data_IF_697238807056
#
_entry.id   IF_697238807056
#
_cell.length_a   1.000
_cell.length_b   1.000
_cell.length_c   1.000
_cell.angle_alpha   90.00
_cell.angle_beta   90.00
_cell.angle_gamma   90.00
#
_symmetry.space_group_name_H-M   'P 1'
#
loop_
_entity.id
_entity.type
_entity.pdbx_description
1 polymer ?
#
# COMPACT_ATOMS: atom_id res chain seq x y z
N UNK A 1 -21.51 6.25 5.49
CA UNK A 1 -20.03 5.70 5.92
C UNK A 1 -19.14 5.89 4.98
N UNK A 2 -17.90 6.01 5.47
CA UNK A 2 -16.70 5.87 4.24
C UNK A 2 -16.62 5.14 3.24
N UNK A 3 -16.29 5.15 2.17
CA UNK A 3 -15.83 3.97 1.19
C UNK A 3 -15.12 2.63 1.72
N UNK A 4 -15.48 1.77 1.55
CA UNK A 4 -15.30 -0.04 1.99
C UNK A 4 -14.49 0.22 0.94
N UNK A 5 -12.91 0.58 0.62
CA UNK A 5 -12.02 -0.38 -0.62
C UNK A 5 -11.85 -1.67 -0.24
N UNK A 6 -12.16 -2.61 -1.32
CA UNK A 6 -11.38 -3.97 -1.34
C UNK A 6 -9.97 -3.66 -1.72
N UNK A 7 -9.17 -4.03 -1.30
CA UNK A 7 -7.38 -4.02 -1.79
C UNK A 7 -7.34 -6.09 -2.06
N UNK A 8 -7.36 -6.35 -3.11
CA UNK A 8 -6.52 -7.48 -3.73
C UNK A 8 -5.27 -7.79 -3.96
N UNK A 9 -4.33 -8.53 -3.68
CA UNK A 9 -2.66 -8.48 -3.88
C UNK A 9 -2.66 -9.86 -4.43
N UNK A 10 -1.74 -10.04 -5.23
CA UNK A 10 -1.32 -11.06 -5.72
C UNK A 10 0.20 -11.12 -6.14
N UNK A 11 1.15 -11.73 -6.41
CA UNK A 11 2.39 -11.70 -6.03
C UNK A 11 3.10 -13.05 -6.20
N UNK A 12 2.94 -13.68 -7.64
CA UNK A 12 2.98 -15.30 -7.84
C UNK A 12 4.09 -15.26 -7.77
N UNK A 13 5.33 -14.74 -7.75
CA UNK A 13 7.00 -15.23 -8.22
C UNK A 13 7.77 -13.90 -7.37
N UNK A 14 8.96 -14.19 -7.25
CA UNK A 14 10.22 -12.90 -7.19
C UNK A 14 10.24 -12.25 -5.78
N UNK A 15 9.51 -13.59 -4.51
CA UNK A 15 9.75 -13.15 -3.31
C UNK A 15 10.53 -13.89 -2.37
N UNK A 16 11.46 -13.91 -1.47
CA UNK A 16 11.92 -15.27 -1.10
C UNK A 16 11.01 -15.44 0.33
N UNK A 17 11.20 -16.99 0.59
CA UNK A 17 10.30 -17.63 1.33
C UNK A 17 10.34 -17.39 3.09
N UNK A 18 11.53 -16.81 3.20
CA UNK A 18 11.85 -16.65 5.13
C UNK A 18 12.24 -15.25 4.97
N UNK A 19 11.68 -14.30 4.17
CA UNK A 19 11.75 -12.89 4.27
C UNK A 19 10.41 -12.13 4.72
N UNK A 20 10.17 -11.51 5.63
CA UNK A 20 8.94 -11.02 5.84
C UNK A 20 9.26 -9.46 4.67
N UNK A 21 7.91 -8.88 4.32
CA UNK A 21 7.51 -8.02 3.56
C UNK A 21 6.43 -7.22 4.04
N UNK A 22 6.48 -5.94 3.80
CA UNK A 22 5.66 -4.79 3.89
C UNK A 22 5.08 -4.29 2.68
N UNK A 23 4.00 -3.97 3.21
CA UNK A 23 3.22 -3.42 1.79
C UNK A 23 2.58 -1.41 2.26
N UNK A 24 2.86 -1.09 1.11
CA UNK A 24 2.33 0.39 1.77
C UNK A 24 1.96 1.61 0.45
N UNK A 25 1.44 2.01 0.46
CA UNK A 25 0.62 3.63 0.04
C UNK A 25 1.56 4.71 -0.32
N UNK A 26 2.38 5.03 -0.86
CA UNK A 26 3.16 6.03 -1.09
C UNK A 26 2.78 7.23 -1.83
N UNK A 27 2.69 8.80 -0.96
CA UNK A 27 2.40 9.90 -1.74
C UNK A 27 2.69 10.16 -2.92
N UNK A 28 3.52 9.67 -3.52
CA UNK A 28 4.11 10.04 -4.79
C UNK A 28 3.97 9.23 -5.61
N UNK A 29 3.93 9.21 -7.20
CA UNK A 29 4.16 7.88 -8.42
C UNK A 29 5.64 7.78 -7.98
N UNK A 30 5.60 6.48 -8.56
CA UNK A 30 7.23 5.90 -8.85
C UNK A 30 7.72 6.29 -10.16
N UNK A 31 8.41 6.97 -10.01
CA UNK A 31 9.82 7.95 -11.32
C UNK A 31 9.92 6.69 -11.98
N UNK A 32 9.57 6.61 -13.20
CA UNK A 32 10.24 6.23 -14.03
C UNK A 32 10.24 4.52 -13.89
N UNK A 33 9.46 4.03 -13.05
CA UNK A 33 9.07 3.03 -12.21
C UNK A 33 10.07 2.07 -11.30
N UNK A 34 11.11 3.13 -10.95
CA UNK A 34 12.15 2.72 -10.06
C UNK A 34 11.75 2.58 -9.05
N UNK A 35 11.92 1.98 -8.27
CA UNK A 35 11.69 1.38 -6.64
C UNK A 35 12.94 1.47 -5.70
N UNK A 36 13.45 2.97 -6.65
CA UNK A 36 14.87 3.48 -5.48
C UNK A 36 14.33 3.96 -4.00
N UNK A 37 13.51 5.04 -4.16
CA UNK A 37 13.23 5.81 -3.31
C UNK A 37 11.90 6.31 -2.72
N UNK A 38 11.11 4.92 -2.12
CA UNK A 38 9.99 5.47 -1.57
C UNK A 38 9.18 6.74 -1.12
N UNK A 39 8.43 7.63 -1.57
CA UNK A 39 7.89 8.99 -0.76
C UNK A 39 7.56 8.21 0.45
N UNK A 40 7.07 9.84 1.19
CA UNK A 40 6.28 8.96 2.38
C UNK A 40 4.97 8.20 2.09
N UNK A 41 4.39 8.07 3.28
CA UNK A 41 2.56 7.52 3.28
C UNK A 41 1.77 8.22 2.34
N UNK A 42 0.85 7.46 1.60
CA UNK A 42 -0.11 8.12 1.70
C UNK A 42 -0.71 8.85 2.65
N UNK A 43 -1.31 9.94 3.58
CA UNK A 43 -1.33 10.32 4.04
C UNK A 43 -2.27 11.64 3.89
N UNK A 44 -3.25 11.32 3.88
CA UNK A 44 -4.42 12.66 3.70
C UNK A 44 -5.13 12.97 5.39
N UNK A 45 -5.14 12.15 6.13
CA UNK A 45 -5.16 12.47 6.87
C UNK A 45 -4.50 12.99 8.18
N UNK A 46 -3.09 13.82 7.85
CA UNK A 46 -1.91 13.76 8.15
C UNK A 46 -1.51 13.38 9.46
N UNK A 47 -1.41 11.96 9.90
CA UNK A 47 -0.64 11.55 10.85
C UNK A 47 0.36 11.96 11.18
N UNK A 48 0.88 12.14 12.14
CA UNK A 48 1.99 12.20 12.62
C UNK A 48 3.05 11.14 12.37
N UNK A 49 3.82 10.64 11.30
CA UNK A 49 4.72 9.85 10.95
C UNK A 49 6.22 10.51 11.38
N UNK A 50 6.68 11.17 11.90
CA UNK A 50 7.72 11.58 12.35
C UNK A 50 8.26 12.15 14.36
N UNK A 51 6.87 11.68 14.52
CA UNK A 51 6.99 11.02 16.28
C UNK A 51 7.61 10.25 16.53
N UNK A 52 8.88 9.39 17.81
CA UNK A 52 8.84 8.70 18.69
C UNK A 52 7.85 7.97 19.12
N UNK A 53 6.21 8.13 18.49
CA UNK A 53 5.06 8.13 19.18
C UNK A 53 4.15 7.48 17.35
N UNK A 54 4.93 7.57 16.56
CA UNK A 54 4.16 6.76 15.13
C UNK A 54 4.10 5.37 15.96
N UNK A 55 3.21 4.64 16.20
CA UNK A 55 3.40 3.19 16.14
C UNK A 55 1.51 2.72 15.87
N UNK A 56 2.65 2.35 14.47
CA UNK A 56 1.03 1.54 13.33
C UNK A 56 1.24 0.06 13.71
N UNK A 57 0.77 -1.11 14.01
CA UNK A 57 0.76 -1.90 14.12
C UNK A 57 -0.74 -2.64 14.25
N UNK A 58 -0.75 -3.56 13.40
CA UNK A 58 -2.04 -4.24 13.66
C UNK A 58 -2.81 -4.70 14.55
N UNK A 59 -2.47 -4.79 15.69
CA UNK A 59 -2.84 -5.18 17.05
C UNK A 59 -3.05 -4.41 18.20
N UNK A 60 -2.05 -3.27 17.75
CA UNK A 60 -2.26 -2.14 19.41
C UNK A 60 -3.14 -0.36 18.75
N UNK A 61 -2.96 -0.27 17.67
CA UNK A 61 -3.62 0.69 16.91
C UNK A 61 -4.59 0.86 16.62
N UNK A 62 -5.48 1.28 16.68
CA UNK A 62 -6.93 2.12 15.88
C UNK A 62 -6.55 2.17 14.46
N UNK A 63 -6.94 1.45 13.60
CA UNK A 63 -6.85 1.66 12.20
C UNK A 63 -6.55 3.51 11.87
N UNK A 64 -7.43 4.13 12.81
CA UNK A 64 -7.64 5.47 12.39
C UNK A 64 -6.40 6.42 13.08
N UNK A 65 -5.81 5.57 13.82
CA UNK A 65 -4.60 6.51 13.96
C UNK A 65 -3.25 6.11 12.84
N UNK A 66 -3.50 5.39 12.17
CA UNK A 66 -2.29 4.95 10.80
C UNK A 66 -2.32 5.96 9.89
N UNK A 67 -1.47 5.85 9.10
CA UNK A 67 -1.19 6.61 8.02
C UNK A 67 -1.82 5.91 6.81
N UNK A 68 -3.35 6.77 6.24
CA UNK A 68 -3.91 5.71 5.21
C UNK A 68 -2.85 4.81 4.38
N UNK A 69 -1.87 5.18 3.76
CA UNK A 69 -1.26 4.36 2.68
C UNK A 69 -0.62 3.29 4.44
N UNK A 70 -0.55 3.26 4.84
CA UNK A 70 0.38 2.28 5.76
C UNK A 70 -0.58 0.89 6.03
N UNK A 71 -0.52 -0.05 4.86
CA UNK A 71 -0.87 -0.86 4.46
C UNK A 71 -0.39 -1.99 5.74
N UNK A 72 0.67 -2.23 5.79
CA UNK A 72 1.13 -3.63 6.62
C UNK A 72 0.88 -3.00 8.16
N UNK A 73 1.05 -1.89 8.27
CA UNK A 73 0.80 -1.52 10.03
C UNK A 73 -0.71 -1.26 10.38
N UNK A 74 -0.97 -1.18 9.17
CA UNK A 74 -2.91 -1.72 9.82
C UNK A 74 -3.26 -3.26 9.47
N UNK A 75 -2.94 -3.85 8.55
CA UNK A 75 -3.31 -5.05 8.15
C UNK A 75 -2.39 -6.22 8.45
N UNK A 76 -1.13 -6.22 8.92
CA UNK A 76 0.10 -6.56 8.85
C UNK A 76 1.23 -7.17 7.86
N UNK A 77 2.14 -7.22 8.10
CA UNK A 77 2.79 -7.41 7.09
C UNK A 77 2.87 -8.99 6.54
N UNK A 78 3.64 -9.27 5.83
CA UNK A 78 3.48 -11.28 4.88
C UNK A 78 4.82 -11.46 4.86
N UNK A 79 4.87 -12.93 4.71
CA UNK A 79 5.80 -13.71 4.23
C UNK A 79 5.57 -14.83 3.12
N UNK A 80 6.35 -14.78 1.59
CA UNK A 80 5.93 -15.00 0.77
C UNK A 80 5.76 -16.90 1.03
N UNK A 81 4.96 -17.99 0.21
CA UNK A 81 5.06 -19.18 0.58
C UNK A 81 5.87 -19.39 -1.09
N UNK A 82 5.59 -21.20 -1.02
CA UNK A 82 6.36 -21.41 -2.82
C UNK A 82 5.88 -21.09 -3.91
N UNK A 83 4.51 -20.76 -3.30
CA UNK A 83 3.23 -20.43 -4.34
C UNK A 83 3.01 -18.47 -4.80
N UNK A 84 3.96 -17.89 -3.92
CA UNK A 84 3.53 -16.62 -4.05
C UNK A 84 2.86 -16.08 -2.61
N UNK A 85 2.40 -14.88 -2.52
CA UNK A 85 1.25 -14.22 -1.66
C UNK A 85 0.33 -13.59 -2.37
N UNK A 86 -1.15 -14.26 -1.85
CA UNK A 86 -2.35 -13.91 -2.04
C UNK A 86 -3.07 -13.60 -1.26
N UNK A 87 -3.39 -12.22 -0.97
CA UNK A 87 -4.42 -11.51 0.07
C UNK A 87 -5.36 -10.61 0.14
N UNK A 88 -7.13 -10.52 0.78
CA UNK A 88 -7.46 -9.20 0.22
C UNK A 88 -7.71 -8.88 1.53
N UNK A 89 -8.02 -7.73 1.86
CA UNK A 89 -8.44 -6.77 2.77
C UNK A 89 -9.59 -5.63 2.44
N UNK A 90 -10.42 -5.17 2.97
CA UNK A 90 -10.92 -4.21 3.27
C UNK A 90 -10.27 -2.69 4.11
N UNK A 91 -10.32 -2.11 3.46
CA UNK A 91 -10.12 -0.52 4.11
C UNK A 91 -10.40 0.57 3.78
N UNK A 92 -11.19 1.38 4.81
CA UNK A 92 -12.02 2.28 5.36
C UNK A 92 -11.44 4.07 5.22
N UNK A 93 -9.86 3.95 5.15
CA UNK A 93 -9.25 5.48 4.94
C UNK A 93 -8.69 6.29 3.14
N UNK A 94 -9.09 5.07 2.40
CA UNK A 94 -8.64 5.13 0.89
C UNK A 94 -10.07 4.89 0.08
N UNK A 95 -9.95 6.11 -0.93
CA UNK A 95 -10.95 5.54 -2.23
C UNK A 95 -10.03 5.07 -3.45
N UNK A 96 -11.15 5.10 -4.32
CA UNK A 96 -10.49 4.81 -5.54
C UNK A 96 -11.11 6.55 -6.28
N UNK A 97 -11.75 6.78 -5.99
CA UNK A 97 -12.78 8.42 -6.36
C UNK A 97 -12.74 9.48 -5.08
N UNK A 98 -12.57 11.10 -5.55
CA UNK A 98 -12.80 12.00 -4.66
C UNK A 98 -11.59 12.23 -3.99
N UNK A 99 -11.17 13.46 -3.69
CA UNK A 99 -10.15 14.00 -2.68
C UNK A 99 -10.60 14.78 -1.58
N UNK A 100 -9.46 14.00 -0.61
CA UNK A 100 -8.00 13.55 -0.57
C UNK A 100 -8.16 12.44 -0.37
N UNK A 101 -8.51 11.24 -0.16
CA UNK A 101 -8.49 9.99 0.04
C UNK A 101 -7.83 9.45 -0.90
N UNK A 102 -8.31 9.86 -2.48
CA UNK A 102 -8.28 8.92 -3.61
C UNK A 102 -6.67 8.48 -3.43
N UNK A 103 -6.42 7.16 -3.81
CA UNK A 103 -5.18 6.61 -4.11
C UNK A 103 -4.33 6.51 -5.61
N UNK A 104 -5.68 6.79 -6.42
CA UNK A 104 -5.24 6.98 -7.86
C UNK A 104 -3.96 8.25 -8.10
N UNK A 105 -3.19 7.94 -9.08
CA UNK A 105 -1.93 8.18 -9.33
C UNK A 105 -0.52 8.30 -8.14
N UNK A 106 -1.18 7.61 -7.21
CA UNK A 106 -0.28 7.37 -6.13
C UNK A 106 0.46 5.71 -6.12
N UNK A 107 1.25 5.73 -5.91
CA UNK A 107 2.48 4.23 -5.97
C UNK A 107 2.15 3.17 -4.52
N UNK A 108 1.68 1.96 -5.20
CA UNK A 108 2.58 1.09 -3.83
C UNK A 108 3.52 0.65 -3.82
N UNK A 109 4.14 -0.23 -2.85
CA UNK A 109 5.22 -0.30 -2.67
C UNK A 109 5.64 -1.59 -1.96
N UNK A 110 5.96 -2.66 -2.28
CA UNK A 110 6.58 -3.48 -1.25
C UNK A 110 8.04 -3.51 -0.82
N UNK A 111 8.34 -3.75 0.21
CA UNK A 111 9.90 -3.59 1.30
C UNK A 111 9.85 -4.82 1.72
N UNK A 112 11.14 -5.06 2.05
CA UNK A 112 12.06 -6.53 2.60
C UNK A 112 11.82 -6.01 3.81
N UNK A 113 12.57 -6.99 4.69
CA UNK A 113 12.60 -6.76 6.52
C UNK A 113 13.69 -5.89 6.09
N UNK A 114 14.65 -5.32 5.55
CA UNK A 114 15.56 -4.57 6.00
C UNK A 114 15.58 -3.11 5.28
N UNK A 115 14.22 -3.01 5.08
CA UNK A 115 13.53 -1.90 4.51
C UNK A 115 13.92 -1.15 3.30
N UNK A 116 14.45 -2.39 2.64
CA UNK A 116 14.46 -1.80 1.05
C UNK A 116 13.74 -2.13 0.35
N UNK A 117 13.03 -1.37 -0.88
CA UNK A 117 12.19 -1.84 -1.57
C UNK A 117 12.39 -2.77 -2.57
N UNK A 118 11.70 -3.49 -2.97
CA UNK A 118 11.57 -5.06 -3.85
C UNK A 118 10.65 -4.53 -4.85
N UNK A 119 9.96 -4.24 -4.77
CA UNK A 119 8.84 -3.95 -6.12
C UNK A 119 7.96 -2.77 -6.14
N UNK A 120 7.64 -1.97 -6.71
CA UNK A 120 6.49 -1.06 -6.55
C UNK A 120 5.53 -0.71 -8.13
N UNK A 121 4.45 -0.37 -7.99
CA UNK A 121 3.43 -0.18 -9.12
C UNK A 121 3.05 1.11 -8.95
N UNK A 122 2.62 2.07 -9.85
CA UNK A 122 1.74 2.99 -9.63
C UNK A 122 0.03 2.65 -10.08
N UNK A 123 -0.81 3.62 -8.78
CA UNK A 123 -1.90 3.11 -9.24
C UNK A 123 -3.09 4.25 -9.98
N UNK A 124 -3.26 3.02 -11.21
CA UNK A 124 -3.60 3.61 -12.67
C UNK A 124 -5.70 3.54 -11.96
N UNK A 125 -6.20 4.45 -13.11
CA UNK A 125 -7.69 4.15 -12.40
C UNK A 125 -8.22 3.08 -13.10
N UNK A 126 -8.54 2.28 -13.08
CA UNK A 126 -9.39 0.82 -13.01
C UNK A 126 -9.60 1.34 -14.63
N UNK A 127 -9.04 0.61 -15.94
CA UNK A 127 -9.67 1.29 -16.61
C UNK A 127 -11.45 0.64 -17.04
N UNK A 128 -12.27 1.81 -18.00
CA UNK A 128 -13.74 1.05 -17.62
C UNK A 128 -13.62 0.42 -19.03
N UNK A 129 -14.64 -0.85 -19.23
CA UNK A 129 -14.40 -1.56 -20.09
C UNK A 129 -14.78 -1.63 -21.48
N UNK A 130 -15.08 0.21 -21.87
CA UNK A 130 -15.17 0.58 -23.09
C UNK A 130 -13.74 1.43 -23.76
N UNK A 131 -12.88 1.36 -23.01
CA UNK A 131 -11.66 1.98 -23.44
C UNK A 131 -10.57 1.16 -23.84
N UNK A 132 -10.93 -0.30 -24.90
CA UNK A 132 -10.46 -0.50 -25.38
C UNK A 132 -10.04 0.30 -26.84
N UNK A 133 -9.02 1.07 -27.16
CA UNK A 133 -8.88 1.58 -28.47
C UNK A 133 -9.47 1.18 -29.80
N UNK A 134 -9.87 2.25 -30.43
CA UNK A 134 -10.23 2.06 -31.70
C UNK A 134 -8.91 2.25 -32.99
#
# INVERSE_FOLDING_TARGET
GPPLVRIDIQIDQGLDHDEMYTLSIREKPAKNYECKHPSNFFNPTQVKLKSSAYTCNQYEDDPDACAAGDLSGKHGGFYAYERGFHASWYDNQISLVGQPNSVVDHSVFVMNSAGKPVTCANIKQPMQPNQAST
#
